data_IF_161811380772
#
_entry.id   IF_161811380772
#
_cell.length_a   1.000
_cell.length_b   1.000
_cell.length_c   1.000
_cell.angle_alpha   90.00
_cell.angle_beta   90.00
_cell.angle_gamma   90.00
#
_symmetry.space_group_name_H-M   'P 1'
#
loop_
_entity.id
_entity.type
_entity.pdbx_description
1 polymer ?
#
# COMPACT_ATOMS: atom_id res chain seq x y z
N UNK A 1 37.47 -10.00 -14.54
CA UNK A 1 36.31 -10.90 -13.77
C UNK A 1 35.08 -10.18 -13.72
N UNK A 2 34.05 -11.09 -14.20
CA UNK A 2 32.69 -10.50 -14.82
C UNK A 2 31.41 -10.71 -13.38
N UNK A 3 30.66 -10.19 -12.81
CA UNK A 3 29.43 -9.91 -11.95
C UNK A 3 29.19 -11.10 -11.76
N UNK A 4 28.53 -12.17 -10.52
CA UNK A 4 28.49 -13.34 -10.49
C UNK A 4 26.62 -13.43 -10.69
N UNK A 5 26.33 -12.04 -10.80
CA UNK A 5 24.79 -11.63 -10.51
C UNK A 5 23.70 -12.01 -11.55
N UNK A 6 24.11 -12.40 -12.65
CA UNK A 6 23.54 -12.33 -13.81
C UNK A 6 23.45 -13.75 -14.69
N UNK A 7 23.07 -14.55 -13.98
CA UNK A 7 22.80 -16.28 -14.22
C UNK A 7 21.68 -16.88 -13.98
N UNK A 8 20.47 -16.33 -13.61
CA UNK A 8 19.48 -16.77 -13.30
C UNK A 8 18.36 -16.98 -14.36
N UNK A 9 17.79 -16.56 -15.36
CA UNK A 9 17.02 -16.29 -16.06
C UNK A 9 17.53 -16.63 -17.82
N UNK A 10 17.91 -17.94 -17.91
CA UNK A 10 17.96 -18.79 -19.00
C UNK A 10 17.92 -20.24 -18.72
N UNK A 11 16.39 -20.36 -18.23
CA UNK A 11 15.65 -21.75 -18.52
C UNK A 11 14.54 -21.40 -18.90
N UNK A 12 13.95 -20.95 -20.32
CA UNK A 12 13.07 -22.05 -20.61
C UNK A 12 12.52 -23.48 -20.83
N UNK A 13 11.17 -23.69 -19.74
CA UNK A 13 10.95 -25.33 -19.79
C UNK A 13 9.64 -25.21 -20.26
N UNK A 14 9.56 -25.33 -21.73
CA UNK A 14 8.63 -26.45 -22.38
C UNK A 14 7.06 -26.97 -21.49
N UNK A 15 6.06 -26.11 -22.36
CA UNK A 15 4.91 -26.80 -22.15
C UNK A 15 4.94 -28.23 -22.78
N UNK A 16 4.49 -29.25 -21.71
CA UNK A 16 4.48 -30.59 -22.65
C UNK A 16 2.84 -31.09 -22.27
N UNK A 17 2.35 -31.22 -23.47
CA UNK A 17 0.93 -31.51 -24.00
C UNK A 17 0.97 -32.67 -24.15
N UNK A 18 0.44 -33.42 -22.59
CA UNK A 18 0.12 -34.96 -23.30
C UNK A 18 -0.91 -34.99 -23.13
N UNK A 19 -1.80 -35.19 -24.69
CA UNK A 19 -3.19 -35.64 -24.80
C UNK A 19 -2.80 -37.30 -25.15
N UNK A 20 -3.36 -38.19 -23.91
CA UNK A 20 -3.77 -39.63 -24.57
C UNK A 20 -4.78 -39.87 -24.24
N UNK A 21 -5.42 -40.37 -25.78
CA UNK A 21 -6.36 -41.48 -25.37
C UNK A 21 -5.57 -42.66 -26.57
N UNK A 22 -6.69 -43.72 -26.54
CA UNK A 22 -7.67 -44.42 -26.19
C UNK A 22 -7.86 -45.90 -25.67
N UNK A 23 -9.01 -45.74 -25.43
CA UNK A 23 -9.89 -47.33 -26.10
C UNK A 23 -11.34 -47.26 -25.39
N UNK A 24 -12.28 -48.29 -26.22
CA UNK A 24 -13.63 -48.28 -26.56
C UNK A 24 -14.61 -48.46 -25.37
N UNK A 25 -15.71 -48.32 -25.59
CA UNK A 25 -16.97 -49.14 -24.65
C UNK A 25 -17.68 -48.45 -24.82
N UNK A 26 -18.84 -48.89 -25.52
CA UNK A 26 -20.32 -48.18 -25.48
C UNK A 26 -21.24 -48.12 -24.53
N UNK A 27 -21.66 -47.16 -24.56
CA UNK A 27 -23.21 -46.61 -23.61
C UNK A 27 -23.30 -45.67 -23.89
N UNK A 28 -24.88 -45.17 -24.87
CA UNK A 28 -24.87 -43.87 -24.69
C UNK A 28 -26.18 -43.58 -23.77
N UNK A 29 -26.42 -42.08 -23.41
CA UNK A 29 -27.47 -41.61 -22.73
C UNK A 29 -27.15 -40.29 -22.31
N UNK A 30 -27.42 -39.50 -23.15
CA UNK A 30 -27.22 -37.39 -22.54
C UNK A 30 -28.48 -37.92 -22.03
N UNK A 31 -28.70 -36.46 -20.64
CA UNK A 31 -28.08 -35.49 -21.20
C UNK A 31 -28.02 -34.07 -20.38
N UNK A 32 -26.87 -33.30 -21.11
CA UNK A 32 -26.97 -31.71 -20.56
C UNK A 32 -27.24 -31.36 -19.26
N UNK A 33 -25.68 -31.99 -18.35
CA UNK A 33 -25.42 -30.55 -16.91
C UNK A 33 -24.64 -29.97 -17.51
N UNK A 34 -24.41 -28.59 -17.98
CA UNK A 34 -23.99 -27.59 -18.00
C UNK A 34 -23.54 -27.54 -16.38
N UNK A 35 -22.40 -28.15 -16.30
CA UNK A 35 -22.07 -27.85 -15.02
C UNK A 35 -21.07 -26.46 -14.98
N UNK A 36 -21.27 -25.06 -15.15
CA UNK A 36 -20.99 -23.77 -15.24
C UNK A 36 -19.33 -24.38 -14.27
N UNK A 37 -18.19 -23.89 -15.01
CA UNK A 37 -16.81 -23.88 -14.95
C UNK A 37 -17.14 -22.14 -13.62
N UNK A 38 -16.94 -22.42 -13.00
CA UNK A 38 -16.60 -21.33 -12.40
C UNK A 38 -16.34 -20.32 -12.60
N UNK A 39 -16.94 -19.07 -13.04
CA UNK A 39 -16.29 -17.81 -14.06
C UNK A 39 -15.62 -17.23 -13.17
N UNK A 40 -14.34 -17.06 -13.09
CA UNK A 40 -13.06 -16.64 -12.87
C UNK A 40 -13.67 -15.46 -12.82
N UNK A 41 -14.13 -15.04 -11.52
CA UNK A 41 -14.30 -14.04 -11.44
C UNK A 41 -13.77 -12.57 -11.48
N UNK A 42 -13.53 -12.22 -12.66
CA UNK A 42 -12.53 -11.25 -12.70
C UNK A 42 -12.44 -10.09 -11.74
N UNK A 43 -11.59 -9.64 -11.11
CA UNK A 43 -11.68 -8.67 -9.78
C UNK A 43 -12.20 -7.51 -10.35
N UNK A 44 -13.25 -7.31 -9.48
CA UNK A 44 -14.07 -6.73 -9.41
C UNK A 44 -12.74 -5.08 -9.30
N UNK A 45 -12.49 -4.65 -10.30
CA UNK A 45 -11.74 -3.38 -10.43
C UNK A 45 -12.13 -2.17 -9.27
N UNK A 46 -13.05 -2.03 -9.17
CA UNK A 46 -13.39 -1.08 -7.93
C UNK A 46 -13.37 -1.50 -6.90
N UNK A 47 -13.40 -2.98 -6.53
CA UNK A 47 -13.19 -3.17 -4.42
C UNK A 47 -11.45 -3.38 -4.80
N UNK A 48 -10.94 -4.05 -5.88
CA UNK A 48 -9.39 -3.75 -5.48
C UNK A 48 -8.60 -1.86 -5.47
N UNK A 49 -9.43 -1.16 -6.15
CA UNK A 49 -9.34 0.27 -6.04
C UNK A 49 -9.35 0.74 -4.36
N UNK A 50 -10.67 0.71 -4.10
CA UNK A 50 -11.03 1.04 -3.13
C UNK A 50 -10.46 0.27 -1.68
N UNK A 51 -9.59 -1.25 -2.23
CA UNK A 51 -8.52 -1.81 -0.79
C UNK A 51 -7.08 -0.80 -0.71
N UNK A 52 -6.63 -0.70 -2.11
CA UNK A 52 -5.90 0.11 -2.32
C UNK A 52 -5.70 1.32 -1.69
N UNK A 53 -6.99 1.96 -1.55
CA UNK A 53 -7.32 2.98 -1.56
C UNK A 53 -7.23 2.89 0.40
N UNK A 54 -7.62 2.23 1.11
CA UNK A 54 -7.71 1.79 1.95
C UNK A 54 -6.11 1.87 2.78
N UNK A 55 -5.60 1.07 1.88
CA UNK A 55 -3.92 1.24 2.58
C UNK A 55 -3.27 2.15 2.17
N UNK A 56 -3.63 2.73 1.81
CA UNK A 56 -2.96 4.60 1.31
C UNK A 56 -2.95 5.37 2.24
N UNK A 57 -4.79 5.02 2.84
CA UNK A 57 -5.07 6.53 4.07
C UNK A 57 -4.54 5.43 5.49
N UNK A 58 -4.24 3.94 6.06
CA UNK A 58 -3.39 3.57 6.68
C UNK A 58 -2.14 4.14 6.61
N UNK A 59 -1.10 4.25 6.08
CA UNK A 59 0.27 4.72 5.60
C UNK A 59 -0.01 6.52 5.69
N UNK A 60 -1.01 7.33 5.60
CA UNK A 60 -0.89 8.71 5.67
C UNK A 60 -1.38 8.85 7.48
N UNK A 61 -2.11 8.11 8.13
CA UNK A 61 -2.52 7.62 9.10
C UNK A 61 -1.08 7.58 10.16
N UNK A 62 -0.31 6.56 9.23
CA UNK A 62 0.88 6.31 10.21
C UNK A 62 1.88 7.31 10.14
N UNK A 63 1.93 8.08 9.14
CA UNK A 63 2.53 9.14 8.79
C UNK A 63 2.45 10.74 9.87
N UNK A 64 0.87 10.74 9.86
CA UNK A 64 0.54 11.47 10.82
C UNK A 64 0.37 11.32 12.53
N UNK A 65 0.57 10.14 13.09
CA UNK A 65 1.06 9.48 14.05
C UNK A 65 2.41 9.55 14.38
N UNK A 66 3.38 10.06 13.35
CA UNK A 66 5.05 9.88 13.73
C UNK A 66 5.23 11.31 13.36
N UNK A 67 4.49 12.39 12.78
CA UNK A 67 4.42 13.66 12.56
C UNK A 67 4.18 14.63 13.83
N UNK A 68 3.13 13.70 14.79
CA UNK A 68 3.08 14.14 16.22
C UNK A 68 4.00 14.40 16.96
N UNK A 69 4.61 12.86 17.25
CA UNK A 69 5.90 12.39 17.81
C UNK A 69 7.18 13.15 17.25
N UNK A 70 7.39 13.87 16.07
CA UNK A 70 8.31 14.66 15.55
C UNK A 70 8.25 15.68 16.49
N UNK A 71 6.98 16.39 16.74
CA UNK A 71 6.80 17.75 17.11
C UNK A 71 7.06 17.38 18.51
N UNK A 72 6.70 16.80 19.65
CA UNK A 72 7.10 16.59 20.90
C UNK A 72 8.83 16.09 20.90
N UNK A 73 9.19 15.87 19.87
CA UNK A 73 11.13 15.57 19.88
C UNK A 73 11.53 16.73 19.58
N UNK A 74 11.03 17.51 18.62
CA UNK A 74 11.62 19.09 18.28
C UNK A 74 11.42 20.08 19.29
N UNK A 75 10.07 19.81 20.44
CA UNK A 75 9.64 20.73 21.52
C UNK A 75 10.81 20.54 22.72
N UNK A 76 11.03 19.23 22.75
CA UNK A 76 11.97 19.06 23.32
C UNK A 76 13.43 19.18 23.05
N UNK A 77 13.79 19.26 22.04
CA UNK A 77 15.12 20.12 21.46
C UNK A 77 15.14 20.64 21.41
N UNK A 78 14.17 21.95 21.29
CA UNK A 78 14.32 23.50 21.28
C UNK A 78 14.70 23.96 22.90
N UNK A 79 13.97 23.68 23.94
CA UNK A 79 14.24 23.46 25.34
C UNK A 79 15.62 22.96 25.70
N UNK A 80 15.85 21.95 25.18
CA UNK A 80 17.44 21.74 25.80
C UNK A 80 18.43 22.68 24.86
N UNK A 81 18.65 23.06 23.61
CA UNK A 81 19.02 24.35 23.09
C UNK A 81 19.28 25.37 24.04
N UNK A 82 18.06 26.19 24.19
CA UNK A 82 17.60 27.56 24.72
C UNK A 82 17.80 27.44 26.11
N UNK A 83 17.69 26.21 27.01
CA UNK A 83 18.17 26.18 28.36
C UNK A 83 18.99 25.63 29.03
N UNK A 84 19.13 24.42 28.38
CA UNK A 84 20.52 23.69 29.09
C UNK A 84 22.03 24.01 28.32
N UNK A 85 21.93 24.47 27.44
CA UNK A 85 22.80 24.45 26.60
C UNK A 85 23.03 25.70 25.89
N UNK A 86 22.56 26.58 26.46
CA UNK A 86 22.67 27.65 25.76
C UNK A 86 22.97 28.10 24.52
N UNK A 87 22.68 27.36 23.08
CA UNK A 87 23.70 27.21 22.21
C UNK A 87 22.66 28.22 21.10
N UNK A 88 22.84 29.53 21.05
CA UNK A 88 21.47 30.61 21.06
C UNK A 88 21.87 30.43 19.05
N UNK A 89 22.65 29.83 18.43
CA UNK A 89 22.99 30.04 17.27
C UNK A 89 22.33 28.82 16.31
N UNK A 90 21.49 28.08 17.38
CA UNK A 90 20.61 26.74 16.68
C UNK A 90 19.32 27.15 16.88
N UNK A 91 19.00 27.96 17.71
CA UNK A 91 17.55 28.39 18.59
C UNK A 91 16.96 28.83 16.88
N UNK A 92 17.07 29.26 16.05
CA UNK A 92 16.48 30.12 15.11
C UNK A 92 16.15 28.61 13.74
N UNK A 93 17.24 27.95 13.36
CA UNK A 93 17.02 26.97 12.69
C UNK A 93 16.08 25.96 13.74
N UNK A 94 15.93 25.46 14.69
CA UNK A 94 14.93 24.53 15.39
C UNK A 94 13.53 24.92 15.57
N UNK A 95 13.81 26.49 15.91
CA UNK A 95 12.70 27.15 15.32
C UNK A 95 11.21 26.76 14.58
N UNK A 96 12.63 27.36 13.23
CA UNK A 96 12.10 26.73 11.80
C UNK A 96 11.73 25.06 11.14
N UNK A 97 12.68 24.42 12.15
CA UNK A 97 12.36 22.94 11.85
C UNK A 97 10.30 22.71 12.80
N UNK A 98 10.71 23.16 13.93
CA UNK A 98 9.47 22.93 14.67
C UNK A 98 8.32 23.57 13.79
N UNK A 99 8.19 24.45 13.53
CA UNK A 99 7.40 25.58 12.52
C UNK A 99 6.39 24.65 10.63
N UNK A 100 7.74 24.07 10.61
CA UNK A 100 7.87 23.24 9.11
C UNK A 100 7.00 21.85 9.71
N UNK A 101 7.59 21.65 10.95
CA UNK A 101 6.73 20.14 11.21
C UNK A 101 5.22 20.40 11.77
N UNK A 102 4.69 21.52 12.48
CA UNK A 102 3.61 21.92 12.36
C UNK A 102 2.83 22.15 11.71
N UNK A 103 3.27 22.80 10.58
CA UNK A 103 2.65 22.97 9.26
C UNK A 103 2.64 21.40 8.30
N UNK A 104 3.25 20.57 8.56
CA UNK A 104 2.83 19.25 8.21
C UNK A 104 1.64 18.51 8.91
N UNK A 105 1.79 18.77 9.40
CA UNK A 105 0.77 17.84 10.82
C UNK A 105 -0.13 18.54 10.74
N UNK A 106 -0.31 19.92 10.58
CA UNK A 106 -1.79 20.20 9.96
C UNK A 106 -2.09 19.42 8.48
N UNK A 107 -1.44 19.91 7.67
CA UNK A 107 -1.52 19.65 6.53
C UNK A 107 -2.11 18.17 6.36
N UNK A 108 -1.45 17.70 6.85
CA UNK A 108 -1.19 15.85 6.72
C UNK A 108 -3.18 15.00 7.68
N UNK A 109 -2.88 15.98 8.85
CA UNK A 109 -4.39 15.82 9.20
C UNK A 109 -5.78 15.91 8.04
N UNK A 110 -5.70 17.46 7.47
CA UNK A 110 -6.73 18.09 6.95
C UNK A 110 -6.45 17.43 5.56
N UNK A 111 -5.53 16.36 4.90
CA UNK A 111 -5.41 15.56 3.70
C UNK A 111 -6.12 14.21 4.24
N UNK A 112 -6.28 13.76 5.18
CA UNK A 112 -6.63 11.99 5.92
C UNK A 112 -8.36 12.59 5.88
N UNK A 113 -8.50 13.73 6.78
CA UNK A 113 -9.82 13.94 6.53
C UNK A 113 -10.81 14.11 5.32
N UNK A 114 -10.08 14.79 4.48
CA UNK A 114 -10.48 14.69 2.90
C UNK A 114 -10.33 13.14 2.17
N UNK A 115 -9.74 12.28 2.44
CA UNK A 115 -9.36 10.95 1.81
C UNK A 115 -10.40 9.96 2.67
N UNK A 116 -10.74 10.10 3.71
CA UNK A 116 -12.05 9.35 4.68
C UNK A 116 -13.22 9.85 3.85
N UNK A 117 -13.56 11.15 3.78
CA UNK A 117 -14.39 11.76 2.90
C UNK A 117 -14.85 10.90 2.01
N UNK A 118 -13.33 10.82 0.86
CA UNK A 118 -13.56 10.54 -0.25
C UNK A 118 -13.57 9.03 -0.38
N UNK A 119 -12.95 8.52 0.18
CA UNK A 119 -13.49 6.76 0.65
C UNK A 119 -15.05 6.85 1.28
N UNK A 120 -15.48 6.76 1.88
CA UNK A 120 -16.80 7.28 2.05
C UNK A 120 -17.92 7.50 0.76
N UNK A 121 -17.84 8.19 0.13
CA UNK A 121 -18.23 8.61 -1.13
C UNK A 121 -18.51 7.16 -2.23
N UNK A 122 -16.85 6.72 -2.11
CA UNK A 122 -16.80 5.43 -2.75
C UNK A 122 -17.17 3.87 -2.61
N UNK A 123 -17.76 4.05 -1.12
CA UNK A 123 -18.30 2.70 -0.72
C UNK A 123 -19.46 2.46 -1.95
N UNK A 124 -19.47 1.29 -2.44
CA UNK A 124 -21.02 1.05 -2.79
C UNK A 124 -22.65 0.71 -2.11
N UNK A 125 -22.88 1.33 -2.12
CA UNK A 125 -24.25 1.29 -1.86
C UNK A 125 -25.01 -0.02 -1.54
N UNK A 126 -24.54 -1.00 -0.38
CA UNK A 126 -25.04 -2.33 -0.32
C UNK A 126 -26.93 -2.34 -0.72
#
# INVERSE_FOLDING_TARGET
>A
MSDPRNVAHDKKVKQEKQHEKPEPGKTAAEPNDKKAAPAAAEPNQAALDHDKSVALLSKLKEMEFHSRANLETLAELTLTIDDELKQKEFSDPIGALYGAQDQFQTKIAELIENYETHLGSLKPSA
#
